data_IF_145923523158
#
_entry.id   IF_145923523158
#
_cell.length_a   1.000
_cell.length_b   1.000
_cell.length_c   1.000
_cell.angle_alpha   90.00
_cell.angle_beta   90.00
_cell.angle_gamma   90.00
#
_symmetry.space_group_name_H-M   'P 1'
#
loop_
_entity.id
_entity.type
_entity.pdbx_description
1 polymer ?
#
# COMPACT_ATOMS: atom_id res chain seq x y z
N UNK A 1 -16.39 14.64 -0.77
CA UNK A 1 -16.33 13.47 -1.43
C UNK A 1 -14.67 13.29 -1.17
N UNK A 2 -13.94 12.23 -1.15
CA UNK A 2 -13.01 11.57 -0.16
C UNK A 2 -11.52 11.22 -1.23
N UNK A 3 -11.75 12.51 -1.86
CA UNK A 3 -10.95 12.17 -3.48
C UNK A 3 -9.41 12.77 -2.94
N UNK A 4 -8.80 11.29 -2.63
CA UNK A 4 -7.71 11.97 -1.95
C UNK A 4 -7.03 11.20 -0.84
N UNK A 5 -8.01 10.54 -0.13
CA UNK A 5 -7.54 9.67 0.78
C UNK A 5 -7.33 8.52 0.32
N UNK A 6 -6.77 7.58 0.93
CA UNK A 6 -5.50 8.24 1.72
C UNK A 6 -4.18 8.60 1.36
N UNK A 7 -3.99 8.59 -0.08
CA UNK A 7 -3.18 9.81 -0.60
C UNK A 7 -3.86 9.70 -2.22
N UNK A 8 -3.45 11.02 -2.75
CA UNK A 8 -3.54 11.22 -4.17
C UNK A 8 -2.69 10.85 -5.53
N UNK A 9 -1.55 10.08 -4.30
CA UNK A 9 -0.96 8.99 -5.40
C UNK A 9 -1.61 8.00 -5.79
N UNK A 10 -2.57 6.88 -4.96
CA UNK A 10 -3.05 6.22 -5.54
C UNK A 10 -4.34 6.49 -6.13
N UNK A 11 -4.67 5.68 -7.36
CA UNK A 11 -5.88 5.23 -8.31
C UNK A 11 -6.76 4.75 -7.50
N UNK A 12 -8.07 5.08 -7.85
CA UNK A 12 -9.46 4.57 -7.20
C UNK A 12 -9.28 3.05 -7.17
N UNK A 13 -8.60 2.38 -8.33
CA UNK A 13 -8.91 0.83 -8.45
C UNK A 13 -7.69 0.61 -7.40
N UNK A 14 -6.45 1.25 -7.33
CA UNK A 14 -5.81 0.83 -6.22
C UNK A 14 -5.47 1.05 -4.72
N UNK A 15 -6.67 1.44 -4.23
CA UNK A 15 -8.05 2.14 -3.11
C UNK A 15 -7.92 0.84 -3.01
N UNK A 16 -9.00 0.22 -4.06
CA UNK A 16 -10.08 -0.62 -3.83
C UNK A 16 -9.12 -2.35 -4.27
N UNK A 17 -8.24 -2.16 -4.65
CA UNK A 17 -7.28 -3.71 -4.81
C UNK A 17 -6.73 -3.54 -2.95
N UNK A 18 -6.15 -2.35 -2.47
CA UNK A 18 -5.61 -2.80 -0.77
C UNK A 18 -6.83 -2.98 -0.16
N UNK A 19 -8.11 -2.27 -0.42
CA UNK A 19 -8.99 -3.08 0.33
C UNK A 19 -9.24 -4.52 0.45
N UNK A 20 -9.46 -5.07 -1.02
CA UNK A 20 -9.75 -6.50 -1.49
C UNK A 20 -8.81 -7.30 -0.99
N UNK A 21 -7.28 -6.92 -1.03
CA UNK A 21 -5.74 -8.11 -0.82
C UNK A 21 -5.98 -7.91 0.77
N UNK A 22 -6.81 -6.78 1.87
CA UNK A 22 -6.48 -7.08 3.41
C UNK A 22 -7.50 -7.66 3.29
N UNK A 23 -9.05 -7.76 2.92
CA UNK A 23 -10.08 -8.54 3.65
C UNK A 23 -10.17 -9.96 2.85
N UNK A 24 -8.84 -10.41 2.20
CA UNK A 24 -8.91 -11.63 2.02
C UNK A 24 -8.70 -12.64 2.88
N UNK A 25 -9.52 -13.71 2.62
CA UNK A 25 -9.60 -14.92 3.61
C UNK A 25 -8.24 -15.53 3.36
N UNK A 26 -7.73 -15.66 5.00
CA UNK A 26 -6.14 -16.79 5.31
C UNK A 26 -5.19 -15.90 4.59
N UNK A 27 -5.20 -14.33 5.02
CA UNK A 27 -4.11 -13.61 5.09
C UNK A 27 -3.36 -13.52 6.48
N UNK A 28 -2.33 -13.65 6.72
CA UNK A 28 -1.16 -14.04 7.92
C UNK A 28 -0.86 -12.59 7.88
N UNK A 29 0.18 -12.70 8.97
CA UNK A 29 0.53 -11.59 9.42
C UNK A 29 1.36 -10.73 8.85
N UNK A 30 2.11 -11.63 7.91
CA UNK A 30 3.47 -11.54 7.19
C UNK A 30 2.61 -10.79 5.79
N UNK A 31 1.83 -11.57 5.26
CA UNK A 31 1.24 -11.65 4.00
C UNK A 31 0.80 -9.37 3.98
N UNK A 32 -0.41 -9.64 5.36
CA UNK A 32 -0.90 -8.24 5.50
C UNK A 32 0.25 -6.87 5.85
N UNK A 33 1.44 -7.22 6.36
CA UNK A 33 2.60 -6.33 6.07
C UNK A 33 3.24 -6.54 5.01
N UNK A 34 2.81 -7.34 4.02
CA UNK A 34 3.20 -7.17 2.31
C UNK A 34 2.70 -5.95 1.56
N UNK A 35 1.34 -6.11 2.12
CA UNK A 35 0.33 -5.17 1.19
C UNK A 35 0.17 -4.01 2.12
N UNK A 36 0.22 -4.14 3.36
CA UNK A 36 0.54 -2.61 3.98
C UNK A 36 1.78 -1.81 3.42
N UNK A 37 2.80 -2.67 3.13
CA UNK A 37 4.06 -2.26 3.10
C UNK A 37 3.76 -1.48 1.58
N UNK A 38 3.47 -2.18 0.60
CA UNK A 38 3.50 -1.63 -0.97
C UNK A 38 2.80 -0.67 -0.94
N UNK A 39 1.11 -0.48 -0.22
CA UNK A 39 0.36 0.39 -0.79
C UNK A 39 0.92 1.87 -0.09
N UNK A 40 2.00 1.61 1.35
CA UNK A 40 2.90 2.93 2.03
C UNK A 40 3.35 3.47 1.45
N UNK A 41 4.10 2.79 0.40
CA UNK A 41 5.14 3.15 -0.28
C UNK A 41 4.28 3.57 -1.73
N UNK A 42 3.50 3.13 -2.23
CA UNK A 42 2.52 3.94 -3.54
C UNK A 42 2.38 5.55 -2.79
N UNK A 43 1.59 5.40 -1.71
CA UNK A 43 1.24 6.68 -0.98
C UNK A 43 2.21 7.64 -0.78
N UNK A 44 3.20 7.37 -0.73
CA UNK A 44 4.35 8.24 -0.43
C UNK A 44 5.19 8.50 -1.67
N UNK A 45 4.98 7.93 -2.72
CA UNK A 45 5.44 8.18 -4.68
C UNK A 45 6.68 7.20 -4.51
N UNK A 46 7.03 6.08 -3.38
CA UNK A 46 8.80 5.79 -3.29
C UNK A 46 8.19 4.39 -4.00
N UNK A 47 7.65 3.77 -4.05
CA UNK A 47 7.44 2.82 -4.87
C UNK A 47 7.53 2.95 -6.34
N UNK A 48 8.54 1.45 -6.77
CA UNK A 48 9.02 1.52 -7.70
C UNK A 48 10.24 2.27 -7.93
N UNK A 49 10.76 3.17 -7.09
CA UNK A 49 12.18 3.99 -6.74
C UNK A 49 12.99 3.28 -6.13
N UNK A 50 14.65 3.64 -6.51
CA UNK A 50 15.97 3.25 -5.45
C UNK A 50 15.65 3.07 -4.08
N UNK A 51 15.11 4.03 -3.56
CA UNK A 51 14.59 4.48 -2.22
C UNK A 51 13.46 3.43 -1.58
N UNK A 52 13.02 2.68 -2.56
CA UNK A 52 11.87 1.90 -1.90
C UNK A 52 12.26 0.55 -1.08
N UNK A 53 13.25 0.37 -1.28
CA UNK A 53 14.27 -0.47 0.33
C UNK A 53 14.04 0.03 1.69
N UNK A 54 15.19 1.09 1.00
CA UNK A 54 15.72 1.95 2.25
C UNK A 54 14.00 2.16 2.96
N UNK A 55 13.26 2.72 2.22
CA UNK A 55 11.99 3.32 3.19
C UNK A 55 11.29 1.93 3.98
N UNK A 56 11.26 1.35 3.23
CA UNK A 56 10.93 -0.29 3.43
C UNK A 56 11.35 -1.15 4.75
N UNK A 57 12.71 -0.63 4.86
CA UNK A 57 13.03 -0.77 6.19
C UNK A 57 12.72 -0.59 7.44
N UNK A 58 11.88 0.92 7.08
CA UNK A 58 11.11 1.43 8.21
C UNK A 58 9.96 1.38 8.58
N UNK A 59 9.55 0.47 7.83
CA UNK A 59 7.80 -0.44 7.93
C UNK A 59 7.65 -1.59 8.61
#
# INVERSE_FOLDING_TARGET
>A
DNDGYPSPRASKQEKENFVKNLLRDKMNKVKTREVVKEFTLLCRGLLGTEYAEAAAAFL
#
